data_IF_589041377715
#
_entry.id   IF_589041377715
#
_cell.length_a   1.000
_cell.length_b   1.000
_cell.length_c   1.000
_cell.angle_alpha   90.00
_cell.angle_beta   90.00
_cell.angle_gamma   90.00
#
_symmetry.space_group_name_H-M   'P 1'
#
loop_
_entity.id
_entity.type
_entity.pdbx_description
1 polymer ?
#
# COMPACT_ATOMS: atom_id res chain seq x y z
N UNK A 1 -12.20 12.16 -4.04
CA UNK A 1 -11.92 10.49 -3.78
C UNK A 1 -10.50 10.43 -4.22
N UNK A 2 -9.62 9.69 -3.83
CA UNK A 2 -8.41 9.18 -4.86
C UNK A 2 -8.23 7.43 -4.36
N UNK A 3 -8.23 6.47 -5.83
CA UNK A 3 -8.13 5.25 -5.68
C UNK A 3 -7.47 5.15 -7.13
N UNK A 4 -6.97 4.05 -7.55
CA UNK A 4 -6.30 3.81 -8.66
C UNK A 4 -7.85 3.41 -9.76
N UNK A 5 -8.76 3.02 -9.57
CA UNK A 5 -9.55 3.52 -10.83
C UNK A 5 -10.13 4.14 -11.27
N UNK A 6 -10.04 5.18 -10.33
CA UNK A 6 -10.37 6.53 -11.13
C UNK A 6 -9.77 7.08 -12.45
N UNK A 7 -10.45 8.01 -13.35
CA UNK A 7 -10.02 8.20 -14.24
C UNK A 7 -8.97 9.49 -13.92
N UNK A 8 -8.37 9.59 -14.96
CA UNK A 8 -6.66 10.24 -14.52
C UNK A 8 -7.42 11.50 -13.94
N UNK A 9 -8.40 12.59 -14.98
CA UNK A 9 -9.17 13.93 -14.97
C UNK A 9 -9.85 13.87 -13.34
N UNK A 10 -10.03 13.25 -12.58
CA UNK A 10 -10.72 13.02 -11.56
C UNK A 10 -9.39 12.80 -10.50
N UNK A 11 -8.60 12.00 -10.76
CA UNK A 11 -7.26 11.69 -9.72
C UNK A 11 -6.58 13.33 -9.54
N UNK A 12 -6.66 14.09 -10.81
CA UNK A 12 -6.15 15.18 -10.70
C UNK A 12 -6.69 16.11 -9.68
N UNK A 13 -8.08 16.51 -9.98
CA UNK A 13 -9.18 17.56 -8.50
C UNK A 13 -8.42 17.45 -7.19
N UNK A 14 -7.66 15.70 -6.89
CA UNK A 14 -6.98 15.98 -5.69
C UNK A 14 -5.92 16.53 -5.44
N UNK A 15 -5.46 17.54 -6.31
CA UNK A 15 -4.10 18.83 -6.26
C UNK A 15 -4.93 19.93 -6.67
N UNK A 16 -5.72 19.83 -6.80
CA UNK A 16 -6.63 21.84 -6.77
C UNK A 16 -6.49 21.97 -5.60
N UNK A 17 -6.76 23.60 -5.27
CA UNK A 17 -6.83 24.23 -4.25
C UNK A 17 -8.35 23.81 -3.63
N UNK A 18 -8.82 23.79 -2.65
CA UNK A 18 -10.13 23.95 -2.32
C UNK A 18 -10.87 25.80 -2.49
N UNK A 19 -12.72 25.93 -2.45
CA UNK A 19 -12.58 27.00 -2.59
C UNK A 19 -12.49 27.56 -1.20
N UNK A 20 -12.15 29.16 -1.35
CA UNK A 20 -12.41 30.05 -0.33
C UNK A 20 -13.40 29.76 0.61
N UNK A 21 -12.88 29.58 1.97
CA UNK A 21 -13.67 29.37 3.30
C UNK A 21 -14.23 27.46 3.71
N UNK A 22 -13.43 26.12 2.42
CA UNK A 22 -14.06 25.32 2.93
C UNK A 22 -12.65 24.81 3.37
N UNK A 23 -12.44 24.00 3.93
CA UNK A 23 -11.37 22.66 4.60
C UNK A 23 -11.35 21.77 3.11
N UNK A 24 -10.52 21.09 2.65
CA UNK A 24 -10.44 19.95 2.00
C UNK A 24 -10.32 18.77 2.53
N UNK A 25 -11.19 17.77 2.17
CA UNK A 25 -11.18 16.55 2.63
C UNK A 25 -10.95 15.66 1.48
N UNK A 26 -10.23 14.57 1.81
CA UNK A 26 -9.29 13.85 0.44
C UNK A 26 -9.48 12.27 1.08
N UNK A 27 -10.74 11.50 0.95
CA UNK A 27 -10.95 10.28 1.04
C UNK A 27 -10.21 9.31 0.32
N UNK A 28 -9.02 8.22 0.69
CA UNK A 28 -7.93 7.91 -0.27
C UNK A 28 -7.83 6.49 0.61
N UNK A 29 -7.59 5.66 -0.77
CA UNK A 29 -7.05 4.48 -0.38
C UNK A 29 -5.34 4.40 -0.12
N UNK A 30 -4.12 3.28 -0.18
CA UNK A 30 -3.08 3.26 -0.13
C UNK A 30 -2.45 3.92 -0.98
N UNK A 31 -3.50 3.91 -2.36
CA UNK A 31 -2.42 5.02 -3.43
C UNK A 31 -1.78 6.41 -3.01
N UNK A 32 -2.34 6.52 -1.59
CA UNK A 32 -1.79 8.36 -1.18
C UNK A 32 -1.00 8.11 -0.41
N UNK A 33 -0.06 6.49 -0.12
CA UNK A 33 0.79 6.26 1.08
C UNK A 33 1.86 6.30 0.38
N UNK A 34 2.44 5.70 -1.02
CA UNK A 34 3.57 6.34 -1.39
C UNK A 34 3.83 6.71 -2.64
N UNK A 35 3.00 7.06 -3.73
CA UNK A 35 3.35 7.56 -5.15
C UNK A 35 2.49 8.93 -5.52
N UNK A 36 2.00 9.43 -4.05
CA UNK A 36 1.86 10.78 -4.46
C UNK A 36 1.88 12.07 -3.42
N UNK A 37 2.20 13.54 -3.53
CA UNK A 37 2.36 14.09 -2.82
C UNK A 37 0.85 15.05 -3.19
N UNK A 38 0.45 15.30 -2.00
CA UNK A 38 -0.91 16.05 -2.36
C UNK A 38 -0.30 17.49 -1.01
N UNK A 39 -0.37 18.85 -2.00
CA UNK A 39 -0.37 19.60 -1.29
C UNK A 39 -1.18 20.20 -0.42
N UNK A 40 -1.05 20.86 0.94
CA UNK A 40 -1.87 21.58 1.84
C UNK A 40 -2.40 20.30 2.89
N UNK A 41 -1.99 19.00 2.97
CA UNK A 41 -2.11 17.94 3.86
C UNK A 41 -1.58 18.16 5.08
N UNK A 42 -1.93 18.42 6.23
CA UNK A 42 -1.77 18.90 8.03
C UNK A 42 -2.16 17.53 8.92
N UNK A 43 -3.15 17.38 8.16
CA UNK A 43 -3.89 16.07 9.09
C UNK A 43 -4.09 14.65 8.09
N UNK A 44 -3.68 13.88 9.29
CA UNK A 44 -3.74 12.27 8.64
C UNK A 44 -4.95 11.79 9.47
N UNK A 45 -6.34 10.81 9.05
CA UNK A 45 -7.25 10.20 9.69
C UNK A 45 -6.70 8.60 8.71
N UNK A 46 -6.01 7.82 10.23
CA UNK A 46 -5.57 6.33 9.62
C UNK A 46 -6.28 5.34 9.85
N UNK A 47 -7.30 4.81 9.57
CA UNK A 47 -8.36 3.34 9.92
C UNK A 47 -7.55 2.15 10.27
N UNK A 48 -6.19 2.34 10.05
CA UNK A 48 -5.51 0.97 10.65
C UNK A 48 -5.40 0.19 9.28
N UNK A 49 -6.50 -0.17 8.60
CA UNK A 49 -6.51 -1.28 7.56
C UNK A 49 -6.09 -0.41 5.90
N UNK A 50 -6.05 -1.83 4.94
CA UNK A 50 -5.26 -1.63 4.02
C UNK A 50 -6.44 -3.10 3.16
N UNK A 51 -6.59 -2.71 1.89
CA UNK A 51 -7.07 -3.98 1.10
C UNK A 51 -5.66 -4.67 0.58
N UNK A 52 -5.21 -5.73 0.94
CA UNK A 52 -4.04 -6.63 -0.14
C UNK A 52 -5.09 -7.47 -0.61
N UNK A 53 -4.45 -7.79 -1.39
CA UNK A 53 -3.84 -9.15 -2.30
C UNK A 53 -3.43 -10.09 -1.81
N UNK A 54 -3.65 -11.25 -1.88
CA UNK A 54 -3.61 -12.71 -1.35
C UNK A 54 -3.17 -13.71 -1.76
N UNK A 55 -2.43 -14.70 -2.36
CA UNK A 55 -3.22 -16.17 -3.17
C UNK A 55 -2.46 -16.70 -2.66
N UNK A 56 -3.89 -17.76 -2.89
CA UNK A 56 -3.74 -19.20 -2.54
C UNK A 56 -3.38 -20.15 -3.73
N UNK A 57 -1.80 -20.56 -3.00
CA UNK A 57 -0.90 -21.80 -4.69
C UNK A 57 -1.37 -22.94 -4.90
N UNK A 58 -1.94 -23.11 -3.37
CA UNK A 58 -2.96 -24.85 -3.58
C UNK A 58 -4.12 -24.97 -4.19
N UNK A 59 -4.67 -23.75 -4.19
CA UNK A 59 -6.06 -23.11 -4.81
C UNK A 59 -6.15 -22.46 -6.17
N UNK A 60 -5.04 -22.09 -6.64
CA UNK A 60 -4.77 -21.48 -7.60
C UNK A 60 -5.90 -20.28 -7.75
N UNK A 61 -6.34 -19.91 -6.70
CA UNK A 61 -6.74 -18.56 -6.06
C UNK A 61 -6.30 -17.30 -5.82
N UNK A 62 -6.76 -16.10 -6.05
CA UNK A 62 -6.10 -14.71 -5.89
C UNK A 62 -7.38 -13.83 -5.03
N UNK A 63 -7.29 -13.78 -3.97
CA UNK A 63 -8.02 -12.93 -3.23
C UNK A 63 -7.60 -11.54 -2.80
N UNK A 64 -8.90 -10.44 -2.15
CA UNK A 64 -8.62 -9.49 -2.03
C UNK A 64 -9.69 -8.88 -0.66
N UNK A 65 -8.81 -9.08 0.32
CA UNK A 65 -8.85 -9.08 1.23
C UNK A 65 -8.72 -7.66 2.68
N UNK A 66 -9.29 -7.28 3.04
CA UNK A 66 -9.40 -6.28 4.17
C UNK A 66 -8.48 -6.67 5.06
N UNK A 67 -7.08 -6.14 5.28
CA UNK A 67 -6.01 -6.77 6.92
C UNK A 67 -5.58 -4.84 7.13
N UNK A 68 -5.37 -5.50 8.67
CA UNK A 68 -4.70 -4.89 9.06
C UNK A 68 -3.42 -3.95 8.33
N UNK A 69 -3.09 -2.51 8.73
CA UNK A 69 -1.55 -2.05 7.98
C UNK A 69 -0.21 -2.89 9.27
N UNK A 70 0.70 -2.53 8.48
CA UNK A 70 1.76 -2.78 9.14
C UNK A 70 2.46 -1.40 10.17
N UNK A 71 3.47 -1.71 11.20
CA UNK A 71 3.57 -0.36 11.99
C UNK A 71 4.47 0.80 10.81
N UNK A 72 5.31 -0.32 9.63
CA UNK A 72 5.39 0.68 9.01
C UNK A 72 5.00 1.55 8.04
N UNK A 73 3.58 0.69 7.69
CA UNK A 73 2.59 1.59 6.63
C UNK A 73 1.82 2.93 7.15
N UNK A 74 1.55 2.80 8.66
CA UNK A 74 0.76 3.50 9.48
C UNK A 74 2.22 4.20 9.86
N UNK A 75 3.28 4.68 10.02
CA UNK A 75 4.15 5.10 10.41
C UNK A 75 3.94 6.47 8.77
N UNK A 76 4.27 5.94 7.89
CA UNK A 76 4.39 6.01 6.09
C UNK A 76 3.18 7.22 6.19
N UNK A 77 2.13 6.48 6.35
CA UNK A 77 0.60 7.28 6.28
C UNK A 77 0.75 8.86 7.15
N UNK A 78 1.51 8.57 8.74
CA UNK A 78 1.33 9.64 9.25
C UNK A 78 2.65 10.59 8.82
N UNK A 79 3.44 10.06 8.14
CA UNK A 79 4.86 11.05 7.75
C UNK A 79 3.94 12.24 6.43
N UNK A 80 2.36 11.63 5.79
CA UNK A 80 2.14 12.53 4.69
C UNK A 80 1.21 13.57 5.45
N UNK A 81 1.06 14.09 6.66
CA UNK A 81 0.82 15.39 7.17
C UNK A 81 1.94 16.10 7.54
N UNK A 82 3.29 15.92 7.92
CA UNK A 82 4.47 16.22 8.03
C UNK A 82 4.93 17.28 6.75
N UNK A 83 4.65 16.94 5.58
CA UNK A 83 5.38 17.46 4.29
C UNK A 83 5.63 18.78 4.16
N UNK A 84 4.67 20.14 4.17
CA UNK A 84 5.08 20.93 4.18
C UNK A 84 5.31 21.87 5.37
N UNK A 85 5.30 21.32 6.91
CA UNK A 85 5.50 21.63 8.09
C UNK A 85 4.75 20.86 9.04
N UNK A 86 4.49 21.13 10.02
CA UNK A 86 3.97 20.25 11.29
C UNK A 86 2.48 19.87 10.82
N UNK A 87 2.42 18.83 11.31
CA UNK A 87 1.05 18.15 10.93
C UNK A 87 0.81 17.26 12.23
N UNK A 88 -0.90 16.44 12.21
CA UNK A 88 -0.96 15.64 13.02
C UNK A 88 -1.49 14.14 12.22
N UNK A 89 -1.47 13.42 12.40
CA UNK A 89 -1.91 12.11 12.46
C UNK A 89 -3.16 11.57 13.31
N UNK A 90 -3.98 11.20 13.23
CA UNK A 90 -5.07 10.50 14.25
C UNK A 90 -5.46 8.75 13.85
N UNK A 91 -5.24 8.09 14.38
CA UNK A 91 -4.64 6.53 14.50
C UNK A 91 -6.50 6.44 15.24
N UNK A 92 -7.15 5.41 14.58
CA UNK A 92 -8.67 5.26 14.62
C UNK A 92 -8.45 4.02 15.16
N UNK A 93 -7.36 3.54 15.88
CA UNK A 93 -7.16 2.36 16.96
C UNK A 93 -5.81 2.82 17.98
N UNK A 94 -6.09 1.81 19.48
CA UNK A 94 -5.46 2.08 20.98
C UNK A 94 -4.06 1.98 19.89
N UNK A 95 -3.12 2.76 21.21
CA UNK A 95 -1.91 2.02 20.79
C UNK A 95 -1.27 0.70 21.09
N UNK A 96 -2.28 0.09 22.13
CA UNK A 96 -1.89 -1.24 22.24
C UNK A 96 -2.67 -2.09 20.87
N UNK A 97 -3.28 -1.84 19.96
CA UNK A 97 -3.65 -2.00 19.10
C UNK A 97 -2.31 -2.66 18.00
N UNK A 98 -2.11 -1.05 18.06
CA UNK A 98 -0.83 -0.67 17.53
C UNK A 98 0.38 -1.28 17.44
N UNK A 99 0.75 -1.94 18.83
CA UNK A 99 2.01 -2.50 19.42
C UNK A 99 1.80 -4.49 18.78
N UNK A 100 0.27 -4.33 18.33
CA UNK A 100 0.03 -5.74 18.26
C UNK A 100 -0.06 -6.34 16.21
N UNK A 101 0.52 -4.70 15.64
CA UNK A 101 0.76 -4.51 14.25
C UNK A 101 2.13 -5.31 13.99
N UNK A 102 1.92 -6.17 13.14
CA UNK A 102 3.26 -6.59 12.28
C UNK A 102 4.09 -5.23 11.89
N UNK A 103 5.52 -5.95 12.22
CA UNK A 103 6.44 -4.41 12.08
C UNK A 103 6.71 -3.60 10.37
N UNK A 104 6.66 -4.58 9.90
CA UNK A 104 6.75 -4.34 8.18
C UNK A 104 5.96 -4.98 7.68
N UNK A 105 5.17 -4.80 6.30
CA UNK A 105 4.58 -5.81 5.49
C UNK A 105 5.15 -6.79 4.63
N UNK A 106 4.98 -8.02 4.77
CA UNK A 106 5.43 -9.28 4.21
C UNK A 106 5.60 -8.77 2.66
N UNK A 107 7.27 -9.49 2.18
CA UNK A 107 7.19 -9.07 0.32
C UNK A 107 6.24 -9.70 -0.12
N UNK A 108 6.45 -8.41 -1.43
CA UNK A 108 5.05 -8.66 -2.60
C UNK A 108 5.59 -10.71 -3.07
N UNK A 109 6.49 -10.52 -3.19
CA UNK A 109 7.14 -12.46 -3.86
C UNK A 109 6.54 -13.05 -2.82
N UNK A 110 6.53 -13.45 -1.81
CA UNK A 110 5.92 -13.88 -1.06
C UNK A 110 4.42 -14.74 -1.10
N UNK A 111 3.31 -13.29 -1.38
CA UNK A 111 1.81 -13.09 -1.26
C UNK A 111 1.42 -12.61 -2.64
N UNK A 112 1.89 -12.59 -3.83
CA UNK A 112 1.48 -12.82 -5.09
C UNK A 112 1.80 -14.05 -5.84
N UNK A 113 1.32 -14.08 -7.49
CA UNK A 113 1.45 -15.20 -8.35
C UNK A 113 2.63 -15.23 -8.90
N UNK A 114 3.60 -16.33 -8.68
CA UNK A 114 4.91 -15.73 -9.59
C UNK A 114 5.05 -16.49 -10.62
N UNK A 115 3.90 -16.89 -11.31
CA UNK A 115 3.72 -17.22 -13.19
C UNK A 115 4.60 -16.63 -13.96
N UNK A 116 4.13 -15.11 -13.72
CA UNK A 116 4.36 -13.84 -14.68
C UNK A 116 6.16 -13.69 -14.92
N UNK A 117 6.62 -13.66 -13.41
CA UNK A 117 7.82 -14.30 -12.95
C UNK A 117 8.75 -15.01 -13.84
N UNK A 118 8.41 -16.40 -13.06
CA UNK A 118 9.00 -17.27 -14.13
C UNK A 118 8.65 -17.34 -15.24
N UNK A 119 7.82 -16.98 -16.13
CA UNK A 119 7.74 -17.07 -17.26
C UNK A 119 8.92 -15.78 -17.66
N UNK A 120 8.65 -14.76 -17.12
CA UNK A 120 9.96 -14.08 -17.72
C UNK A 120 11.14 -14.25 -17.65
N UNK A 121 11.64 -14.91 -16.14
CA UNK A 121 12.94 -15.41 -15.96
C UNK A 121 13.37 -16.55 -17.17
N UNK A 122 12.29 -17.09 -17.51
CA UNK A 122 12.88 -18.47 -18.40
C UNK A 122 12.81 -17.52 -19.99
N UNK A 123 12.05 -16.49 -19.99
CA UNK A 123 12.00 -16.07 -21.55
C UNK A 123 13.62 -15.08 -21.86
N UNK A 124 13.88 -14.54 -20.26
CA UNK A 124 15.72 -14.64 -20.54
C UNK A 124 16.78 -15.08 -20.11
N UNK A 125 16.52 -16.87 -20.35
CA UNK A 125 17.45 -18.08 -20.77
C UNK A 125 17.81 -18.17 -18.74
N UNK A 126 17.10 -18.11 -17.89
CA UNK A 126 17.38 -17.98 -16.66
C UNK A 126 16.46 -19.54 -16.34
N UNK A 127 17.59 -20.93 -16.61
CA UNK A 127 16.82 -22.17 -16.17
C UNK A 127 16.19 -22.29 -15.13
N UNK A 128 16.94 -22.27 -14.04
CA UNK A 128 16.83 -22.40 -12.39
C UNK A 128 16.72 -21.10 -11.80
N UNK A 129 14.81 -21.26 -12.08
CA UNK A 129 14.47 -20.54 -11.45
C UNK A 129 14.34 -20.24 -9.80
N UNK A 130 14.63 -21.79 -9.57
CA UNK A 130 14.10 -22.12 -7.99
C UNK A 130 15.38 -21.91 -7.26
N UNK A 131 16.92 -21.65 -7.92
CA UNK A 131 17.88 -21.69 -7.03
C UNK A 131 18.18 -19.82 -7.46
N UNK A 132 17.58 -19.35 -8.58
CA UNK A 132 17.58 -18.05 -8.66
C UNK A 132 18.00 -17.29 -7.78
N UNK A 133 18.99 -16.10 -7.49
CA UNK A 133 19.23 -15.12 -6.38
C UNK A 133 18.34 -14.15 -5.74
N UNK A 134 17.16 -14.71 -5.27
CA UNK A 134 16.09 -13.54 -4.80
C UNK A 134 16.46 -12.83 -3.76
N UNK A 135 16.27 -11.67 -3.24
CA UNK A 135 16.28 -10.92 -2.11
C UNK A 135 15.40 -11.19 -1.27
N UNK A 136 14.50 -11.46 -1.50
CA UNK A 136 13.27 -12.67 -0.65
C UNK A 136 13.05 -14.16 -1.23
N UNK A 137 13.71 -14.90 -1.41
CA UNK A 137 13.07 -16.32 -2.05
C UNK A 137 11.53 -16.44 -1.47
N UNK A 138 10.60 -17.24 -2.67
CA UNK A 138 9.08 -17.16 -2.80
C UNK A 138 9.05 -18.65 -1.85
N UNK A 139 7.98 -18.89 -1.36
CA UNK A 139 7.51 -20.16 -0.67
C UNK A 139 7.84 -20.95 -2.22
N UNK A 140 8.16 -22.15 -1.70
CA UNK A 140 8.15 -23.26 -2.37
C UNK A 140 7.13 -24.09 -2.83
N UNK A 141 6.15 -23.55 -2.82
CA UNK A 141 4.75 -24.01 -2.67
C UNK A 141 3.84 -22.98 -3.97
N UNK A 142 4.79 -21.78 -4.01
CA UNK A 142 3.98 -21.02 -4.72
C UNK A 142 3.91 -20.74 -6.25
#
# INVERSE_FOLDING_TARGET
PIYAALPPEQQMKVFEPAPPGFRKAILATNIAKTSITIPGVRFVIDTGHVKSRDYNARLGLESLAVVPVSQAQARQRSGRAGREGPGKAYRLYTEADFGQLEATTPPEITRCNMSSVVLQLKAMGIDDVVNFDFMDPPPKTA
#
